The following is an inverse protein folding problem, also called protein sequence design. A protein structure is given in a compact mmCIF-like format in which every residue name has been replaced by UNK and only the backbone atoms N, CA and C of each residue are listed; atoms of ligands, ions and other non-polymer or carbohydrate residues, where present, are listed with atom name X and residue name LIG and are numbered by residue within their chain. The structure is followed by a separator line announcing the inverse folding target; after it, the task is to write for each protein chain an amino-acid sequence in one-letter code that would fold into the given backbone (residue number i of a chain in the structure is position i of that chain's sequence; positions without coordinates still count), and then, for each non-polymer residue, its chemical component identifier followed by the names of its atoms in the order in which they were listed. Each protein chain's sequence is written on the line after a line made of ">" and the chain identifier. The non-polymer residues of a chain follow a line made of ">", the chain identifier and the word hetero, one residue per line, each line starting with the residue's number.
data_IF_028215337916
#
_entry.id   IF_028215337916
#
_cell.length_a   1.000
_cell.length_b   1.000
_cell.length_c   1.000
_cell.angle_alpha   90.00
_cell.angle_beta   90.00
_cell.angle_gamma   90.00
#
_symmetry.space_group_name_H-M   'P 1'
#
loop_
_entity.id
_entity.type
_entity.pdbx_description
1 polymer ?
#
# COMPACT_ATOMS: atom_id res chain seq x y z
N UNK A 1 -11.08 41.61 -45.34
CA UNK A 1 -11.74 40.47 -44.34
C UNK A 1 -12.43 40.10 -44.46
N UNK A 2 -12.84 38.87 -43.48
CA UNK A 2 -13.81 37.80 -43.59
C UNK A 2 -14.83 37.59 -42.73
N UNK A 3 -16.43 37.39 -42.62
CA UNK A 3 -16.59 37.07 -41.15
C UNK A 3 -17.61 35.40 -41.97
N UNK A 4 -17.23 34.71 -41.15
CA UNK A 4 -18.18 33.44 -40.51
C UNK A 4 -19.35 33.71 -39.59
N UNK A 5 -20.42 33.74 -39.95
CA UNK A 5 -21.43 33.71 -38.73
C UNK A 5 -22.90 33.46 -39.04
N UNK A 6 -23.38 32.56 -37.68
CA UNK A 6 -23.99 31.87 -37.72
C UNK A 6 -25.32 32.10 -36.13
N UNK A 7 -26.42 31.80 -36.03
CA UNK A 7 -27.06 32.27 -34.80
C UNK A 7 -27.49 30.68 -34.28
N UNK A 8 -26.50 29.94 -35.02
CA UNK A 8 -27.19 28.55 -34.79
C UNK A 8 -25.15 28.02 -34.59
N UNK A 9 -25.46 26.55 -34.41
CA UNK A 9 -24.50 25.43 -34.35
C UNK A 9 -23.33 26.44 -35.70
N UNK A 10 -22.34 26.19 -35.55
CA UNK A 10 -21.03 26.04 -36.00
C UNK A 10 -19.88 25.25 -35.92
N UNK A 11 -19.59 24.38 -37.55
CA UNK A 11 -18.61 23.72 -37.13
C UNK A 11 -17.27 24.13 -38.10
N UNK A 12 -16.39 23.96 -37.94
CA UNK A 12 -14.72 23.67 -38.89
C UNK A 12 -14.26 22.63 -38.22
N UNK A 13 -14.19 22.07 -39.55
CA UNK A 13 -13.15 20.23 -39.51
C UNK A 13 -12.79 20.22 -40.33
N UNK A 14 -11.23 19.79 -40.51
CA UNK A 14 -10.36 19.44 -40.79
C UNK A 14 -9.97 18.26 -40.95
N UNK A 15 -9.64 17.24 -41.47
CA UNK A 15 -9.56 15.89 -40.87
C UNK A 15 -8.07 15.99 -41.44
N UNK A 16 -6.98 16.27 -41.88
CA UNK A 16 -5.97 16.41 -42.16
C UNK A 16 -5.26 17.67 -41.10
N UNK A 17 -6.01 17.99 -40.39
CA UNK A 17 -5.33 19.33 -39.70
C UNK A 17 -5.57 20.77 -39.59
N UNK A 18 -5.62 21.24 -39.37
CA UNK A 18 -6.31 22.71 -39.07
C UNK A 18 -4.87 23.78 -38.51
N UNK A 19 -4.59 25.06 -39.20
CA UNK A 19 -4.25 26.27 -38.87
C UNK A 19 -4.32 27.46 -39.26
N UNK A 20 -4.60 27.96 -37.72
CA UNK A 20 -5.05 29.11 -37.67
C UNK A 20 -4.41 30.28 -37.23
N UNK A 21 -4.12 31.26 -38.00
CA UNK A 21 -3.19 32.22 -38.07
C UNK A 21 -3.50 33.75 -38.55
N UNK A 22 -2.90 34.46 -37.50
CA UNK A 22 -2.72 35.94 -37.80
C UNK A 22 -1.21 36.55 -38.45
N UNK A 23 -0.47 35.28 -39.01
CA UNK A 23 0.80 36.27 -39.84
C UNK A 23 0.09 36.40 -41.22
N UNK A 24 0.31 37.04 -41.65
CA UNK A 24 0.23 37.91 -42.99
C UNK A 24 1.28 37.26 -44.21
N UNK A 25 0.42 36.85 -45.26
CA UNK A 25 0.19 36.55 -46.38
C UNK A 25 -0.10 37.20 -47.54
N UNK A 26 0.54 38.74 -48.17
CA UNK A 26 0.46 39.46 -49.07
C UNK A 26 0.39 39.23 -50.44
N UNK A 27 -1.23 39.18 -50.96
CA UNK A 27 -1.63 38.45 -52.12
C UNK A 27 -1.47 37.06 -52.03
N UNK A 28 -1.30 36.54 -51.41
CA UNK A 28 -1.24 34.94 -51.27
C UNK A 28 -0.23 34.33 -51.98
N UNK A 29 0.90 34.92 -52.11
CA UNK A 29 2.28 35.09 -52.66
C UNK A 29 3.19 34.11 -52.20
N UNK A 30 2.60 32.89 -51.32
CA UNK A 30 2.98 31.26 -51.07
C UNK A 30 1.97 30.31 -50.88
N UNK A 31 2.50 29.45 -49.75
CA UNK A 31 1.89 28.04 -49.84
C UNK A 31 0.31 28.35 -48.78
N UNK A 32 -0.62 27.67 -49.28
CA UNK A 32 -1.97 27.89 -48.23
C UNK A 32 -1.29 27.67 -46.91
N UNK A 33 -0.89 26.64 -46.69
CA UNK A 33 -0.52 26.12 -45.72
C UNK A 33 1.22 26.40 -44.84
N UNK A 34 1.69 27.57 -44.95
CA UNK A 34 3.09 27.99 -44.83
C UNK A 34 3.03 28.35 -43.35
N UNK A 35 3.52 26.87 -42.45
CA UNK A 35 4.08 27.08 -41.08
C UNK A 35 4.63 27.41 -41.03
N UNK A 36 5.90 28.16 -41.65
CA UNK A 36 7.34 28.41 -41.27
C UNK A 36 7.01 29.45 -40.53
N UNK A 37 6.40 30.36 -40.28
CA UNK A 37 6.23 31.14 -38.22
C UNK A 37 6.23 30.07 -37.08
N UNK A 38 5.17 29.54 -37.90
CA UNK A 38 4.55 28.78 -36.31
C UNK A 38 5.77 27.48 -36.01
N UNK A 39 6.25 26.95 -36.71
CA UNK A 39 7.39 25.83 -36.60
C UNK A 39 8.62 26.58 -36.13
N UNK A 40 9.06 27.46 -36.33
CA UNK A 40 10.11 28.13 -35.84
C UNK A 40 10.00 28.45 -33.75
N UNK A 41 8.79 28.73 -33.93
CA UNK A 41 8.34 29.08 -32.44
C UNK A 41 8.31 28.11 -31.88
N UNK A 42 7.73 26.88 -32.25
CA UNK A 42 7.85 25.07 -32.13
C UNK A 42 9.13 24.84 -31.60
N UNK A 43 9.90 25.31 -32.54
CA UNK A 43 11.44 24.69 -32.48
C UNK A 43 11.96 25.50 -30.99
N UNK A 44 12.29 26.87 -31.32
CA UNK A 44 12.50 27.55 -30.01
C UNK A 44 12.14 26.79 -28.84
N UNK A 45 10.59 26.95 -28.75
CA UNK A 45 10.03 26.14 -27.48
C UNK A 45 10.35 24.82 -27.35
N UNK A 46 11.00 24.12 -27.92
CA UNK A 46 11.57 22.75 -27.80
C UNK A 46 12.94 22.64 -27.23
N UNK A 47 13.84 23.87 -27.59
CA UNK A 47 15.25 23.94 -27.41
C UNK A 47 15.15 24.14 -26.10
N UNK A 48 14.77 25.70 -25.61
CA UNK A 48 14.59 25.82 -24.35
C UNK A 48 13.57 24.41 -23.37
N UNK A 49 12.85 24.16 -23.68
CA UNK A 49 12.57 22.65 -22.61
C UNK A 49 13.24 21.42 -22.30
N UNK A 50 14.02 21.49 -23.40
CA UNK A 50 15.11 20.86 -23.88
C UNK A 50 16.32 20.78 -22.57
N UNK A 51 16.16 21.77 -22.99
CA UNK A 51 17.88 22.71 -22.32
C UNK A 51 17.70 22.85 -20.66
N UNK A 52 16.96 23.44 -20.36
CA UNK A 52 16.11 23.16 -19.29
C UNK A 52 15.64 21.84 -18.43
N UNK A 53 15.30 21.41 -19.37
CA UNK A 53 15.21 19.58 -18.89
C UNK A 53 16.49 18.51 -18.63
N UNK A 54 17.34 18.97 -19.26
CA UNK A 54 18.71 18.79 -19.29
C UNK A 54 19.39 18.86 -18.00
N UNK A 55 19.08 20.32 -17.66
CA UNK A 55 19.61 21.15 -16.09
C UNK A 55 19.21 20.17 -15.34
N UNK A 56 17.51 20.25 -14.89
CA UNK A 56 17.02 19.68 -14.27
C UNK A 56 17.83 18.22 -13.64
N UNK A 57 17.79 17.68 -15.02
CA UNK A 57 18.59 16.08 -14.52
C UNK A 57 19.71 16.12 -14.03
N UNK A 58 20.40 17.02 -14.64
CA UNK A 58 21.98 17.39 -14.29
C UNK A 58 21.83 17.70 -12.65
N UNK A 59 20.67 18.04 -11.77
CA UNK A 59 20.93 18.44 -10.60
C UNK A 59 19.98 17.66 -9.99
N UNK A 60 19.52 16.19 -10.21
CA UNK A 60 18.66 15.73 -9.55
C UNK A 60 17.45 16.02 -9.67
N UNK A 61 16.84 16.87 -10.29
CA UNK A 61 15.62 16.98 -10.53
C UNK A 61 14.82 15.96 -11.34
N UNK A 62 13.30 16.34 -11.55
CA UNK A 62 12.88 15.53 -12.87
C UNK A 62 12.63 16.14 -13.85
N UNK A 63 12.99 15.35 -14.81
CA UNK A 63 13.19 15.75 -16.37
C UNK A 63 11.80 16.11 -17.22
N UNK A 64 12.10 16.90 -18.16
CA UNK A 64 10.32 17.15 -18.60
C UNK A 64 10.54 16.35 -19.73
N UNK A 65 9.95 15.40 -19.75
CA UNK A 65 9.71 13.46 -20.54
C UNK A 65 8.78 14.41 -21.38
N UNK A 66 8.06 15.12 -21.88
CA UNK A 66 7.06 15.62 -22.62
C UNK A 66 7.42 16.31 -23.74
N UNK A 67 8.28 16.95 -23.81
CA UNK A 67 9.56 17.56 -24.68
C UNK A 67 9.49 16.51 -26.41
N UNK A 68 8.90 15.28 -26.22
CA UNK A 68 8.97 14.52 -27.36
C UNK A 68 7.69 14.80 -28.18
N UNK A 69 6.54 15.28 -27.67
CA UNK A 69 5.44 15.33 -28.02
C UNK A 69 5.43 16.92 -29.05
N UNK A 70 6.42 17.94 -28.75
CA UNK A 70 6.58 19.44 -29.13
C UNK A 70 7.36 19.31 -29.86
N UNK A 71 8.28 18.44 -30.00
CA UNK A 71 8.95 18.01 -31.24
C UNK A 71 8.25 17.21 -32.43
N UNK A 72 7.86 16.38 -31.81
CA UNK A 72 6.99 15.80 -33.17
C UNK A 72 6.02 16.90 -33.63
N UNK A 73 5.03 17.65 -32.97
CA UNK A 73 4.43 18.38 -33.51
C UNK A 73 5.00 19.43 -34.56
N UNK A 74 6.47 20.05 -34.08
CA UNK A 74 7.23 20.57 -35.10
C UNK A 74 7.50 19.84 -36.39
N UNK A 75 8.08 18.56 -36.32
CA UNK A 75 8.32 17.71 -37.38
C UNK A 75 7.50 17.22 -38.21
N UNK A 76 6.01 17.33 -38.10
CA UNK A 76 4.89 16.74 -38.67
C UNK A 76 4.21 18.16 -39.02
N UNK A 77 4.67 19.12 -38.90
CA UNK A 77 4.16 20.51 -39.59
C UNK A 77 4.95 20.84 -40.76
N UNK A 78 5.90 20.11 -41.29
CA UNK A 78 7.12 20.09 -42.22
C UNK A 78 6.66 19.26 -43.23
N UNK A 79 5.92 19.18 -43.90
CA UNK A 79 5.68 18.01 -45.14
C UNK A 79 4.80 18.44 -46.84
N UNK A 80 4.97 17.67 -47.69
CA UNK A 80 4.79 18.71 -48.49
C UNK A 80 3.44 17.09 -49.43
N UNK A 81 2.28 17.56 -50.51
CA UNK A 81 2.13 16.35 -51.12
C UNK A 81 3.17 16.82 -52.54
N UNK A 82 3.38 15.70 -53.51
CA UNK A 82 3.66 15.50 -54.81
C UNK A 82 4.74 14.73 -54.78
N UNK A 83 5.57 14.22 -56.07
CA UNK A 83 6.30 13.14 -56.14
C UNK A 83 7.61 13.81 -55.80
N UNK A 84 8.39 13.46 -55.22
CA UNK A 84 9.81 13.15 -54.92
C UNK A 84 10.06 11.85 -55.35
N UNK A 85 9.67 11.50 -56.16
CA UNK A 85 9.74 10.17 -57.36
C UNK A 85 10.23 10.64 -58.40
N UNK A 86 11.72 10.89 -58.46
CA UNK A 86 12.96 10.90 -59.62
C UNK A 86 12.56 10.30 -60.65
N UNK A 87 11.75 10.36 -61.37
CA UNK A 87 11.57 10.09 -62.62
C UNK A 87 12.68 9.61 -63.46
N UNK A 88 13.43 8.70 -62.97
CA UNK A 88 15.07 8.57 -63.14
C UNK A 88 15.40 8.23 -64.89
N UNK A 89 13.81 7.81 -65.62
CA UNK A 89 14.07 7.45 -66.85
C UNK A 89 12.81 7.75 -67.87
N UNK A 90 12.69 9.25 -67.81
CA UNK A 90 11.91 9.69 -69.21
C UNK A 90 12.68 10.75 -69.82
N UNK A 91 13.03 10.46 -71.55
CA UNK A 91 13.33 10.87 -72.13
C UNK A 91 12.26 11.96 -72.66
N UNK A 92 13.04 13.33 -72.14
CA UNK A 92 12.25 14.66 -72.46
C UNK A 92 12.63 15.39 -73.79
N UNK A 93 12.63 14.73 -75.01
CA UNK A 93 13.43 14.97 -76.18
C UNK A 93 12.45 15.45 -77.09
N UNK A 94 10.89 15.64 -77.01
CA UNK A 94 9.77 16.86 -77.84
C UNK A 94 8.96 17.40 -76.59
N UNK A 95 8.32 18.54 -77.58
CA UNK A 95 7.33 19.71 -77.19
C UNK A 95 5.59 19.03 -76.81
N UNK A 96 5.52 17.61 -77.68
CA UNK A 96 4.21 17.14 -77.58
C UNK A 96 4.35 16.31 -76.15
N UNK A 97 5.28 16.35 -75.42
CA UNK A 97 5.15 15.98 -73.36
C UNK A 97 4.90 17.01 -72.51
N UNK A 98 4.61 18.42 -72.87
CA UNK A 98 4.59 19.80 -71.97
C UNK A 98 3.58 20.11 -72.01
N UNK A 99 1.98 19.56 -72.72
CA UNK A 99 1.08 20.14 -72.42
C UNK A 99 0.38 19.05 -71.36
N UNK A 100 0.34 18.04 -70.92
CA UNK A 100 -0.17 17.00 -70.10
C UNK A 100 0.57 17.25 -68.98
N UNK A 101 1.19 17.48 -68.64
CA UNK A 101 1.95 18.36 -66.86
C UNK A 101 1.27 19.01 -66.28
N UNK A 102 -0.06 18.94 -66.18
CA UNK A 102 -0.52 19.33 -64.90
C UNK A 102 0.04 19.58 -63.84
N UNK A 103 0.34 20.74 -63.08
CA UNK A 103 1.74 21.37 -62.35
C UNK A 103 2.05 20.07 -61.77
N UNK A 104 3.50 19.92 -61.47
CA UNK A 104 4.44 19.09 -60.63
C UNK A 104 4.51 19.42 -59.36
N UNK A 105 3.58 20.67 -58.59
CA UNK A 105 3.24 21.32 -57.81
C UNK A 105 3.55 20.18 -56.21
N UNK A 106 4.31 20.98 -55.89
CA UNK A 106 4.80 20.24 -54.56
C UNK A 106 3.84 20.93 -53.52
N UNK A 107 2.68 20.49 -52.36
CA UNK A 107 1.88 21.61 -51.95
C UNK A 107 2.32 21.52 -50.38
N UNK A 108 2.00 22.29 -49.93
CA UNK A 108 2.59 22.19 -47.91
C UNK A 108 1.59 21.55 -47.51
N UNK A 109 1.71 20.38 -46.65
CA UNK A 109 0.48 19.74 -45.96
C UNK A 109 1.34 19.58 -44.03
N UNK A 110 0.64 18.86 -43.36
CA UNK A 110 0.89 18.48 -42.35
C UNK A 110 1.13 16.80 -42.27
N UNK A 111 2.23 16.08 -41.29
CA UNK A 111 2.27 14.96 -41.59
C UNK A 111 1.08 13.99 -40.75
N UNK A 112 0.60 14.58 -39.56
CA UNK A 112 -0.37 14.14 -38.94
C UNK A 112 -1.52 15.30 -38.73
N UNK A 113 -2.51 15.13 -37.87
CA UNK A 113 -3.98 16.20 -37.84
C UNK A 113 -3.70 16.99 -36.96
N UNK A 114 -2.88 17.99 -36.80
CA UNK A 114 -2.16 19.15 -35.84
C UNK A 114 -3.59 20.42 -35.52
N UNK A 115 -3.85 20.60 -34.74
CA UNK A 115 -4.57 22.11 -34.83
C UNK A 115 -3.20 23.23 -34.24
N UNK A 116 -3.02 24.11 -35.24
CA UNK A 116 -2.16 24.81 -34.85
C UNK A 116 -2.61 26.14 -34.88
N UNK A 117 -2.33 27.15 -33.76
CA UNK A 117 -2.87 28.56 -33.49
C UNK A 117 -1.60 29.08 -33.07
N UNK A 118 -1.34 30.46 -34.21
CA UNK A 118 -0.13 31.30 -34.05
C UNK A 118 -0.47 32.67 -34.76
N UNK A 119 -0.05 33.20 -33.88
CA UNK A 119 -0.01 35.35 -34.32
C UNK A 119 1.18 35.37 -33.68
N UNK A 120 1.62 37.00 -34.46
CA UNK A 120 3.18 37.35 -34.10
C UNK A 120 2.57 38.20 -32.88
N UNK A 121 1.33 38.46 -32.52
CA UNK A 121 1.49 39.79 -31.62
C UNK A 121 1.04 39.00 -30.02
N UNK A 122 0.20 37.74 -30.30
CA UNK A 122 -0.22 36.80 -29.04
C UNK A 122 -1.70 36.55 -29.63
N UNK A 123 -1.94 35.36 -28.09
CA UNK A 123 -3.32 34.84 -28.31
C UNK A 123 -3.63 34.50 -26.95
N UNK A 124 -4.93 35.15 -27.43
CA UNK A 124 -6.21 35.72 -25.71
C UNK A 124 -7.22 34.08 -25.75
N UNK A 125 -7.50 33.84 -24.51
CA UNK A 125 -8.83 32.83 -24.33
C UNK A 125 -9.40 33.65 -23.36
N UNK A 126 -10.22 34.21 -22.99
CA UNK A 126 -11.32 34.56 -22.21
C UNK A 126 -12.82 33.87 -21.81
N UNK A 127 -13.00 33.70 -20.81
CA UNK A 127 -14.74 33.20 -20.40
C UNK A 127 -15.41 33.78 -19.24
N UNK A 128 -15.93 34.08 -19.01
CA UNK A 128 -17.08 34.99 -17.69
C UNK A 128 -16.83 33.92 -17.00
N UNK A 129 -17.00 32.15 -17.18
CA UNK A 129 -17.36 31.00 -16.91
C UNK A 129 -16.11 30.42 -16.48
N UNK A 130 -15.94 29.15 -16.97
CA UNK A 130 -14.77 27.90 -16.96
C UNK A 130 -14.17 27.95 -18.16
N UNK A 131 -12.76 27.33 -17.75
CA UNK A 131 -12.28 26.97 -19.06
C UNK A 131 -11.59 25.63 -18.29
N UNK A 132 -11.57 24.62 -19.10
CA UNK A 132 -10.78 23.12 -19.19
C UNK A 132 -9.82 22.92 -20.21
N UNK A 133 -8.47 22.61 -19.62
CA UNK A 133 -7.93 21.63 -20.36
C UNK A 133 -7.81 20.26 -20.12
N UNK A 134 -7.67 18.89 -20.74
CA UNK A 134 -8.46 17.89 -20.92
C UNK A 134 -7.26 17.28 -22.02
N UNK A 135 -6.29 16.81 -21.10
CA UNK A 135 -5.16 15.64 -22.49
C UNK A 135 -5.22 14.53 -21.96
N UNK A 136 -5.35 13.48 -22.48
CA UNK A 136 -5.24 12.20 -22.39
C UNK A 136 -3.56 11.28 -21.76
N UNK A 137 -2.49 12.57 -22.25
CA UNK A 137 -0.96 12.22 -22.03
C UNK A 137 -0.53 13.51 -20.86
N UNK A 138 0.07 14.63 -21.94
CA UNK A 138 0.69 15.29 -21.13
C UNK A 138 -0.26 17.07 -21.61
N UNK A 139 0.51 17.67 -20.91
CA UNK A 139 0.13 19.22 -20.80
C UNK A 139 1.53 20.18 -20.68
N UNK A 140 2.29 20.33 -21.69
CA UNK A 140 3.54 21.21 -21.66
C UNK A 140 3.06 22.57 -21.80
N UNK A 141 3.82 23.71 -20.83
CA UNK A 141 3.90 24.98 -21.55
C UNK A 141 5.74 25.64 -21.01
N UNK A 142 5.95 26.41 -22.21
CA UNK A 142 7.20 26.74 -22.22
C UNK A 142 6.97 28.29 -22.80
N UNK A 143 7.73 28.97 -22.25
CA UNK A 143 7.67 30.53 -22.34
C UNK A 143 9.31 30.88 -22.30
N UNK A 144 9.82 31.68 -23.46
CA UNK A 144 10.81 32.39 -23.65
C UNK A 144 11.11 33.42 -22.50
N UNK A 145 10.26 34.13 -21.31
CA UNK A 145 9.99 35.01 -20.22
C UNK A 145 9.34 34.43 -19.17
N UNK A 146 8.32 34.63 -18.71
CA UNK A 146 7.91 34.46 -17.49
C UNK A 146 6.12 33.59 -17.62
N UNK A 147 6.15 32.67 -16.77
CA UNK A 147 4.84 32.11 -15.85
C UNK A 147 4.66 32.30 -15.23
N UNK A 148 3.35 33.48 -15.59
CA UNK A 148 2.40 34.22 -14.35
C UNK A 148 1.07 33.85 -14.10
N UNK A 149 1.09 33.48 -13.02
CA UNK A 149 -0.22 32.63 -12.38
C UNK A 149 -1.07 33.52 -11.63
N UNK A 150 -2.12 34.24 -11.65
CA UNK A 150 -2.78 34.80 -10.67
C UNK A 150 -4.43 33.99 -10.57
N UNK A 151 -4.30 34.09 -9.21
CA UNK A 151 -5.88 33.35 -8.87
C UNK A 151 -6.56 33.92 -7.85
N UNK A 152 -7.85 34.52 -7.47
CA UNK A 152 -8.63 35.69 -6.71
C UNK A 152 -9.09 34.50 -5.57
N UNK A 153 -8.74 33.28 -5.46
CA UNK A 153 -8.64 32.39 -4.22
C UNK A 153 -8.05 31.46 -3.69
N UNK A 154 -7.94 30.33 -4.59
CA UNK A 154 -6.78 29.42 -5.03
C UNK A 154 -6.07 28.58 -5.68
N UNK A 155 -4.92 28.70 -5.46
CA UNK A 155 -4.37 27.25 -6.41
C UNK A 155 -4.12 25.91 -5.67
N UNK A 156 -5.08 25.10 -6.30
CA UNK A 156 -4.94 23.90 -5.56
C UNK A 156 -4.28 23.04 -6.85
N UNK A 157 -3.43 21.97 -6.47
CA UNK A 157 -2.71 20.60 -7.58
C UNK A 157 -2.67 19.17 -6.42
N UNK A 158 -3.19 18.26 -7.53
CA UNK A 158 -3.34 16.96 -6.73
C UNK A 158 -2.36 15.82 -7.59
N UNK A 159 -1.55 15.36 -7.25
CA UNK A 159 -0.53 14.83 -8.29
C UNK A 159 -0.77 13.24 -7.74
N UNK A 160 -0.28 12.59 -8.94
CA UNK A 160 -0.54 10.94 -8.44
C UNK A 160 0.88 10.25 -8.04
N UNK A 161 1.65 11.23 -8.70
CA UNK A 161 3.31 10.60 -8.57
C UNK A 161 4.31 11.70 -8.24
N UNK A 162 4.61 12.56 -8.66
CA UNK A 162 5.60 13.45 -8.18
C UNK A 162 5.39 14.89 -8.31
N UNK A 163 6.02 16.24 -7.43
CA UNK A 163 6.39 17.74 -7.37
C UNK A 163 7.26 17.48 -7.69
N UNK A 164 7.81 18.10 -8.62
CA UNK A 164 9.35 18.39 -9.20
C UNK A 164 9.19 20.36 -9.07
N UNK A 165 10.24 21.08 -8.40
CA UNK A 165 10.84 22.27 -9.02
C UNK A 165 12.27 22.67 -9.27
N UNK A 166 12.15 22.78 -9.88
CA UNK A 166 13.83 23.31 -10.65
C UNK A 166 13.98 24.46 -10.60
N UNK A 167 14.91 25.58 -10.21
CA UNK A 167 15.99 26.73 -10.60
C UNK A 167 16.61 26.36 -10.92
N UNK A 168 17.12 27.16 -12.10
CA UNK A 168 18.58 27.16 -11.98
C UNK A 168 19.90 28.21 -11.62
N UNK A 169 19.01 29.55 -11.52
CA UNK A 169 19.82 30.23 -11.56
C UNK A 169 19.31 31.16 -10.43
N UNK A 170 18.35 31.80 -10.06
CA UNK A 170 17.49 32.65 -8.87
C UNK A 170 17.29 31.81 -7.52
N UNK A 171 17.31 30.72 -7.27
CA UNK A 171 16.53 30.60 -6.33
C UNK A 171 14.84 30.23 -6.31
N UNK A 172 14.48 29.60 -5.07
CA UNK A 172 13.08 29.54 -4.48
C UNK A 172 12.60 29.83 -3.32
N UNK A 173 11.22 30.91 -3.90
CA UNK A 173 10.91 31.49 -3.25
C UNK A 173 9.29 31.28 -2.44
N UNK A 174 9.40 30.85 -1.09
CA UNK A 174 7.77 30.89 -0.62
C UNK A 174 7.84 30.98 0.34
N UNK A 175 6.61 32.21 0.37
CA UNK A 175 6.06 32.91 1.53
C UNK A 175 4.46 33.39 1.69
N UNK A 176 3.76 32.95 2.72
CA UNK A 176 2.69 32.93 3.20
C UNK A 176 2.76 34.64 3.76
N UNK A 177 1.87 35.49 3.52
CA UNK A 177 1.85 36.79 4.06
C UNK A 177 1.25 36.69 5.04
N UNK A 178 -0.10 35.54 5.53
CA UNK A 178 -0.82 35.13 6.61
C UNK A 178 -1.27 33.72 6.87
N UNK A 179 -1.61 33.24 7.61
CA UNK A 179 -1.50 31.59 7.87
C UNK A 179 -0.35 31.02 8.13
N UNK A 180 -0.66 29.57 8.19
CA UNK A 180 0.43 28.84 8.28
C UNK A 180 1.10 28.40 7.15
N UNK A 181 2.38 27.80 7.19
CA UNK A 181 3.34 27.26 6.25
C UNK A 181 3.38 26.03 6.85
N UNK A 182 2.45 25.10 6.06
CA UNK A 182 2.90 23.25 6.65
C UNK A 182 3.42 22.55 5.18
N UNK A 183 4.94 22.04 5.84
CA UNK A 183 5.35 20.57 4.90
C UNK A 183 5.15 19.51 5.63
N UNK A 184 4.57 18.33 4.91
CA UNK A 184 4.75 17.21 5.22
C UNK A 184 5.54 16.23 4.77
N UNK A 185 6.30 15.24 5.02
CA UNK A 185 6.06 14.11 4.07
C UNK A 185 5.39 13.48 5.22
N UNK A 186 4.36 12.25 4.41
CA UNK A 186 3.88 12.11 5.66
C UNK A 186 3.97 10.25 5.99
N UNK A 187 4.85 9.59 4.65
CA UNK A 187 5.33 8.10 4.66
C UNK A 187 6.36 8.18 4.45
N UNK A 188 7.56 9.09 4.13
CA UNK A 188 8.64 9.28 3.91
C UNK A 188 9.64 9.99 4.74
N UNK A 189 11.25 9.99 4.32
CA UNK A 189 11.81 11.09 4.51
C UNK A 189 11.59 12.75 4.33
N UNK A 190 12.05 13.40 4.65
CA UNK A 190 12.13 15.02 4.53
C UNK A 190 13.34 15.48 4.57
N UNK A 191 14.88 15.81 4.01
CA UNK A 191 15.46 16.47 3.85
C UNK A 191 15.92 17.85 3.64
N UNK A 192 16.61 18.47 4.10
CA UNK A 192 16.68 20.18 3.62
C UNK A 192 18.10 20.30 4.23
N UNK A 193 18.51 20.69 2.96
CA UNK A 193 20.20 20.26 2.56
C UNK A 193 20.41 21.79 1.98
N UNK A 194 21.67 22.58 2.13
CA UNK A 194 22.17 23.45 1.39
C UNK A 194 23.70 23.58 1.44
N UNK A 195 24.44 24.09 0.36
CA UNK A 195 25.78 24.26 0.46
C UNK A 195 26.57 25.31 1.36
N UNK A 196 25.40 26.37 1.85
CA UNK A 196 26.23 27.05 2.73
C UNK A 196 25.17 26.99 3.98
N UNK A 197 24.80 28.36 4.71
CA UNK A 197 24.09 28.28 5.79
C UNK A 197 22.82 27.52 5.42
N UNK A 198 22.43 27.34 6.42
CA UNK A 198 20.69 26.66 6.90
C UNK A 198 20.68 27.91 8.32
N UNK A 199 19.31 28.71 7.94
CA UNK A 199 18.77 29.62 9.05
C UNK A 199 17.70 29.09 9.19
N UNK A 200 17.03 28.95 10.71
CA UNK A 200 16.01 28.75 11.62
C UNK A 200 15.79 29.80 12.50
N UNK A 201 14.60 30.55 12.19
CA UNK A 201 14.43 31.43 13.13
C UNK A 201 12.93 31.94 13.29
N UNK A 202 12.52 31.83 14.36
CA UNK A 202 11.25 32.12 15.18
C UNK A 202 11.28 33.64 15.93
N UNK A 203 10.52 34.70 15.15
CA UNK A 203 11.03 35.80 15.46
C UNK A 203 10.13 36.51 17.36
N UNK A 204 8.93 35.56 17.07
CA UNK A 204 8.09 36.13 18.80
C UNK A 204 7.63 34.84 19.39
N UNK A 205 8.04 33.91 18.36
CA UNK A 205 7.60 31.93 19.48
C UNK A 205 8.75 31.07 19.21
N UNK A 206 8.49 30.13 19.73
CA UNK A 206 9.18 28.79 20.25
C UNK A 206 9.60 28.50 18.77
N UNK A 207 11.51 27.68 18.59
CA UNK A 207 11.56 26.64 17.78
C UNK A 207 11.31 25.11 18.54
N UNK A 208 10.56 24.72 17.84
CA UNK A 208 10.20 22.85 18.42
C UNK A 208 10.97 22.38 17.66
N UNK A 209 11.33 21.62 18.21
CA UNK A 209 12.51 20.14 17.30
C UNK A 209 12.12 19.06 18.11
N UNK A 210 11.16 18.02 17.67
CA UNK A 210 11.10 16.63 17.96
C UNK A 210 10.98 15.79 17.63
N UNK A 211 11.43 14.23 17.62
CA UNK A 211 11.77 12.95 17.21
C UNK A 211 11.00 12.15 17.97
N UNK A 212 10.58 11.27 17.56
CA UNK A 212 10.55 9.32 18.28
C UNK A 212 11.68 8.88 18.48
N UNK A 213 12.45 8.87 17.37
CA UNK A 213 13.82 8.01 18.19
C UNK A 213 14.82 8.69 18.32
N UNK A 214 15.47 10.12 18.39
CA UNK A 214 16.38 11.07 18.37
C UNK A 214 16.84 11.97 17.63
N UNK A 215 17.45 12.93 18.28
CA UNK A 215 17.98 13.89 17.66
C UNK A 215 19.63 14.60 18.13
N UNK A 216 20.03 14.50 16.88
CA UNK A 216 21.75 14.39 16.64
C UNK A 216 21.85 15.85 16.04
N UNK A 217 22.38 16.59 16.73
CA UNK A 217 23.13 17.74 16.28
C UNK A 217 25.05 17.88 16.07
N UNK A 218 25.75 17.95 14.89
CA UNK A 218 26.80 17.43 14.48
C UNK A 218 27.44 18.64 14.38
N UNK A 219 28.84 18.93 14.40
CA UNK A 219 29.68 19.87 13.82
C UNK A 219 31.40 19.70 14.16
N UNK A 220 31.93 19.02 13.13
CA UNK A 220 33.50 19.38 13.43
C UNK A 220 33.75 17.93 13.80
N UNK A 221 33.14 17.26 14.37
CA UNK A 221 33.70 15.80 15.23
C UNK A 221 33.13 15.84 16.55
N UNK A 222 31.92 16.83 16.84
CA UNK A 222 31.78 17.52 17.85
C UNK A 222 29.95 17.24 17.88
N UNK A 223 29.01 16.70 18.86
CA UNK A 223 27.67 16.62 18.83
C UNK A 223 26.57 16.61 20.10
N UNK A 224 25.94 16.85 19.93
CA UNK A 224 24.64 16.75 21.11
C UNK A 224 23.72 15.71 20.63
N UNK A 225 23.55 14.99 21.17
CA UNK A 225 22.84 13.64 20.82
C UNK A 225 21.65 13.36 21.85
N UNK A 226 20.49 13.51 21.56
CA UNK A 226 19.00 13.46 22.38
C UNK A 226 18.51 11.91 21.91
N UNK A 227 18.43 10.91 22.52
CA UNK A 227 18.04 9.11 22.67
C UNK A 227 18.03 8.58 23.53
N UNK A 228 16.74 7.36 23.24
CA UNK A 228 16.38 7.16 24.75
C UNK A 228 16.24 7.57 25.67
N UNK A 229 15.84 8.99 25.99
CA UNK A 229 15.79 9.65 27.42
C UNK A 229 16.95 10.38 27.99
N UNK A 230 18.26 10.06 27.15
CA UNK A 230 19.65 10.50 27.44
C UNK A 230 20.01 11.77 26.78
N UNK A 231 20.69 12.21 27.13
CA UNK A 231 21.68 13.44 26.37
C UNK A 231 22.63 13.67 26.84
N UNK A 232 23.52 13.47 25.67
CA UNK A 232 25.33 12.99 25.42
C UNK A 232 25.78 14.67 24.58
N UNK A 233 26.77 15.15 25.55
CA UNK A 233 27.41 16.15 25.17
C UNK A 233 28.61 15.83 24.70
N UNK A 234 29.01 15.17 23.39
CA UNK A 234 30.62 14.52 23.07
C UNK A 234 31.46 15.68 22.39
N UNK A 235 32.61 16.22 22.66
CA UNK A 235 33.51 16.91 21.53
C UNK A 235 35.07 16.59 22.10
N UNK A 236 35.99 16.71 20.90
CA UNK A 236 36.89 16.18 20.71
C UNK A 236 37.99 17.23 21.30
N UNK A 237 38.02 18.91 21.36
CA UNK A 237 38.77 20.25 22.36
C UNK A 237 37.75 20.01 23.41
N UNK A 238 37.88 21.37 23.44
CA UNK A 238 37.08 21.69 25.18
C UNK A 238 35.58 21.76 25.35
N UNK A 239 34.89 21.88 25.84
CA UNK A 239 33.15 22.11 26.21
C UNK A 239 33.22 23.16 26.83
N UNK A 240 33.21 24.45 26.78
CA UNK A 240 33.11 25.33 27.65
C UNK A 240 31.79 26.05 28.55
N UNK A 241 31.63 26.30 29.71
CA UNK A 241 30.18 26.61 29.75
C UNK A 241 30.46 27.36 30.81
N UNK A 242 29.70 28.34 30.18
CA UNK A 242 29.56 30.08 31.01
C UNK A 242 28.17 30.04 31.48
N UNK A 243 27.91 30.15 32.97
CA UNK A 243 26.85 30.63 33.65
C UNK A 243 27.42 30.96 35.53
N UNK A 244 26.74 32.08 35.87
CA UNK A 244 26.47 32.32 37.27
C UNK A 244 26.42 31.47 38.02
N UNK A 245 25.75 29.93 37.57
CA UNK A 245 25.64 28.70 38.27
C UNK A 245 24.83 27.85 37.43
N UNK A 246 25.44 26.55 38.36
CA UNK A 246 25.17 25.26 37.62
C UNK A 246 24.81 24.34 38.41
N UNK A 247 23.49 24.05 38.50
CA UNK A 247 22.97 23.61 39.47
C UNK A 247 22.48 22.07 38.37
N UNK A 248 22.55 20.58 39.28
CA UNK A 248 22.11 19.10 38.78
C UNK A 248 21.27 19.19 39.65
N UNK A 249 19.75 19.51 39.83
CA UNK A 249 18.96 18.68 40.90
C UNK A 249 18.26 17.59 40.79
N UNK A 250 18.72 16.50 39.69
CA UNK A 250 18.86 15.28 39.46
C UNK A 250 18.03 15.37 38.20
N UNK A 251 16.84 13.82 37.90
CA UNK A 251 16.12 13.80 36.86
C UNK A 251 14.74 14.64 36.60
N UNK A 252 14.76 15.08 35.95
CA UNK A 252 13.30 15.00 35.13
C UNK A 252 12.97 14.59 33.59
N UNK A 253 11.28 14.85 33.60
CA UNK A 253 10.92 14.18 32.38
C UNK A 253 9.54 15.03 31.74
N UNK A 254 9.79 15.06 30.57
CA UNK A 254 8.76 16.18 29.55
C UNK A 254 8.07 15.13 28.68
N UNK A 255 6.72 14.50 28.85
CA UNK A 255 5.81 13.72 27.57
C UNK A 255 5.45 14.56 26.81
N UNK A 256 6.30 14.34 25.51
CA UNK A 256 5.06 15.17 24.12
C UNK A 256 4.56 14.08 23.19
N UNK A 257 3.28 14.25 23.22
CA UNK A 257 2.49 13.32 22.19
C UNK A 257 2.40 13.72 21.17
N UNK A 258 3.22 13.17 19.89
CA UNK A 258 3.13 13.25 18.74
C UNK A 258 1.65 13.00 17.91
N UNK A 259 1.56 14.37 17.24
CA UNK A 259 0.24 14.44 15.98
C UNK A 259 0.43 13.37 15.44
N UNK A 260 -0.48 12.60 15.32
CA UNK A 260 -0.55 11.02 13.87
C UNK A 260 -0.60 11.22 12.81
N UNK A 261 0.31 11.34 12.00
CA UNK A 261 0.11 12.06 10.59
C UNK A 261 -0.64 11.30 9.63
N UNK A 262 -1.39 11.44 9.37
CA UNK A 262 -2.92 10.79 8.75
C UNK A 262 -2.13 9.70 7.55
N UNK A 263 -2.56 8.58 8.39
CA UNK A 263 -2.39 7.28 7.09
C UNK A 263 -3.32 7.72 6.34
N UNK A 264 -2.97 6.83 5.18
CA UNK A 264 -3.45 6.14 4.01
C UNK A 264 -4.46 5.59 4.61
N UNK A 265 -5.78 5.34 4.92
CA UNK A 265 -6.56 4.45 5.55
C UNK A 265 -6.32 3.19 4.26
N UNK A 266 -5.36 2.25 5.38
CA UNK A 266 -5.52 0.84 4.85
C UNK A 266 -6.52 0.04 4.04
N UNK A 267 -6.45 -0.77 3.58
CA UNK A 267 -7.80 -1.52 2.82
C UNK A 267 -8.64 -1.86 4.70
N UNK A 268 -10.03 -1.44 4.13
CA UNK A 268 -11.24 -1.46 5.04
C UNK A 268 -11.27 -3.06 5.45
N UNK A 269 -10.49 -3.18 6.84
CA UNK A 269 -10.93 -4.36 7.48
C UNK A 269 -12.17 -4.78 8.11
N UNK A 270 -12.83 -5.51 8.07
CA UNK A 270 -13.76 -5.87 8.88
C UNK A 270 -14.01 -7.49 8.91
N UNK A 271 -14.20 -7.92 10.27
CA UNK A 271 -14.30 -9.67 10.58
C UNK A 271 -15.75 -9.93 10.92
N UNK A 272 -16.25 -10.68 11.37
CA UNK A 272 -17.53 -10.83 11.59
C UNK A 272 -17.83 -11.68 13.38
N UNK A 273 -17.92 -11.34 14.15
CA UNK A 273 -18.20 -12.62 15.46
C UNK A 273 -19.82 -13.82 14.87
N UNK A 274 -19.66 -14.60 14.40
CA UNK A 274 -20.71 -15.26 14.75
C UNK A 274 -21.21 -15.94 15.70
N UNK A 275 -22.87 -15.25 16.20
CA UNK A 275 -23.29 -15.97 16.89
C UNK A 275 -24.27 -16.51 16.85
N UNK A 276 -25.31 -17.63 17.59
CA UNK A 276 -26.53 -17.88 17.75
C UNK A 276 -27.63 -16.60 17.72
N UNK A 277 -28.07 -16.66 17.36
CA UNK A 277 -29.28 -15.59 17.37
C UNK A 277 -30.28 -16.05 18.11
N UNK A 278 -30.37 -17.19 19.04
CA UNK A 278 -31.24 -17.12 20.45
C UNK A 278 -30.64 -17.14 21.56
N UNK A 279 -29.25 -17.71 21.77
CA UNK A 279 -28.34 -17.92 22.87
C UNK A 279 -27.51 -16.94 23.04
N UNK A 280 -27.01 -16.11 21.87
CA UNK A 280 -25.83 -14.86 22.09
C UNK A 280 -24.93 -15.29 22.16
N UNK A 281 -24.59 -16.95 22.57
CA UNK A 281 -23.36 -17.71 21.96
C UNK A 281 -22.48 -18.02 21.09
N UNK A 282 -20.92 -17.35 20.80
CA UNK A 282 -20.62 -17.76 19.89
C UNK A 282 -20.60 -19.26 19.15
N UNK A 283 -21.07 -18.76 17.57
CA UNK A 283 -20.40 -19.76 16.91
C UNK A 283 -19.35 -20.40 16.68
N UNK A 284 -18.56 -21.25 17.03
CA UNK A 284 -16.99 -21.99 17.11
C UNK A 284 -17.16 -22.84 15.90
N UNK A 285 -16.08 -22.70 15.28
CA UNK A 285 -16.25 -23.17 13.54
C UNK A 285 -17.47 -23.37 13.06
N UNK A 286 -18.24 -22.08 12.83
CA UNK A 286 -19.35 -22.20 11.49
C UNK A 286 -18.51 -21.93 10.53
N UNK A 287 -19.27 -22.48 9.34
CA UNK A 287 -18.87 -22.42 7.80
C UNK A 287 -19.71 -21.02 7.89
N UNK A 288 -18.88 -20.18 6.73
CA UNK A 288 -19.81 -19.06 6.46
C UNK A 288 -19.06 -18.27 5.42
N UNK A 289 -20.02 -17.57 4.44
CA UNK A 289 -19.66 -17.00 2.84
C UNK A 289 -20.26 -15.69 3.40
N UNK A 290 -19.00 -14.66 2.77
CA UNK A 290 -19.48 -13.29 2.78
C UNK A 290 -19.42 -12.33 0.95
N UNK A 291 -20.06 -12.10 1.08
CA UNK A 291 -20.54 -11.59 -0.12
C UNK A 291 -20.14 -9.83 -0.31
N UNK A 292 -19.63 -9.09 -1.18
CA UNK A 292 -18.98 -7.48 -1.08
C UNK A 292 -20.31 -6.99 -2.17
N UNK A 293 -20.26 -6.16 -1.92
CA UNK A 293 -21.19 -4.96 -3.06
C UNK A 293 -20.66 -5.47 -4.18
N UNK A 294 -19.61 -5.84 -4.51
CA UNK A 294 -18.57 -5.83 -6.20
C UNK A 294 -18.85 -7.24 -6.91
N UNK A 295 -19.19 -7.57 -5.54
CA UNK A 295 -19.70 -9.71 -6.26
C UNK A 295 -18.82 -10.77 -5.77
N UNK A 296 -17.58 -10.25 -5.02
CA UNK A 296 -16.45 -10.95 -4.63
C UNK A 296 -16.90 -12.08 -3.10
N UNK A 297 -16.69 -12.67 -3.09
CA UNK A 297 -17.12 -14.10 -2.04
C UNK A 297 -16.10 -14.60 -2.07
N UNK A 298 -16.03 -14.35 -0.35
CA UNK A 298 -15.10 -15.06 0.30
C UNK A 298 -15.77 -15.75 1.52
N UNK A 299 -15.38 -17.20 0.97
CA UNK A 299 -15.67 -18.51 2.21
C UNK A 299 -14.90 -19.10 3.44
N UNK A 300 -15.26 -19.21 4.13
CA UNK A 300 -13.92 -19.89 4.89
C UNK A 300 -15.06 -20.69 6.43
N UNK A 301 -14.07 -20.62 7.85
CA UNK A 301 -14.63 -21.43 8.60
C UNK A 301 -14.35 -20.08 10.15
N UNK A 302 -15.13 -20.18 10.68
CA UNK A 302 -14.74 -19.43 11.59
C UNK A 302 -13.56 -20.09 12.87
N UNK A 303 -13.15 -19.38 13.59
CA UNK A 303 -12.40 -19.99 14.67
C UNK A 303 -13.16 -19.98 16.13
N UNK A 304 -12.35 -20.90 17.14
CA UNK A 304 -13.13 -20.98 18.31
C UNK A 304 -13.91 -19.76 19.34
N UNK A 305 -13.82 -18.56 18.85
CA UNK A 305 -14.60 -17.50 19.60
C UNK A 305 -15.73 -17.11 18.68
N UNK A 306 -15.92 -17.69 17.18
CA UNK A 306 -16.79 -17.36 16.16
C UNK A 306 -16.76 -16.65 15.12
N UNK A 307 -14.76 -15.85 14.99
CA UNK A 307 -14.66 -15.28 14.23
C UNK A 307 -14.24 -15.61 13.07
N UNK A 308 -14.86 -14.36 12.26
CA UNK A 308 -14.57 -14.94 10.63
C UNK A 308 -13.14 -14.51 10.62
N UNK A 309 -12.44 -14.74 9.34
CA UNK A 309 -11.16 -14.03 8.65
C UNK A 309 -11.34 -12.64 8.53
N UNK A 310 -10.39 -11.84 8.53
CA UNK A 310 -10.68 -10.70 8.18
C UNK A 310 -10.85 -10.44 6.71
N UNK A 311 -11.45 -9.88 5.90
CA UNK A 311 -12.49 -9.05 4.56
C UNK A 311 -11.50 -7.91 4.51
N UNK A 312 -10.45 -8.01 3.41
CA UNK A 312 -10.12 -6.67 3.35
C UNK A 312 -10.64 -5.84 1.91
N UNK A 313 -11.18 -4.80 1.83
CA UNK A 313 -12.10 -3.88 1.00
C UNK A 313 -11.33 -2.55 0.64
N UNK A 314 -11.14 -2.46 -0.22
CA UNK A 314 -10.74 -1.34 -0.91
C UNK A 314 -10.97 0.11 -0.66
N UNK A 315 -12.09 -0.06 -0.65
CA UNK A 315 -13.44 1.09 -0.22
C UNK A 315 -14.67 0.63 1.16
N UNK A 316 -15.38 1.12 1.20
CA UNK A 316 -16.17 1.39 2.88
C UNK A 316 -17.15 0.76 2.01
N UNK A 317 -17.84 -0.66 2.48
CA UNK A 317 -18.83 -1.05 1.51
C UNK A 317 -19.63 -2.31 2.30
N UNK A 318 -20.56 -3.06 2.04
CA UNK A 318 -21.50 -3.07 2.56
C UNK A 318 -21.59 -4.96 2.71
N UNK A 319 -21.17 -5.85 3.34
CA UNK A 319 -20.92 -7.14 3.56
C UNK A 319 -22.05 -7.52 3.80
N UNK A 320 -22.21 -8.92 3.09
CA UNK A 320 -23.59 -9.71 3.35
C UNK A 320 -22.77 -10.79 3.56
N UNK A 321 -23.07 -11.41 5.24
CA UNK A 321 -23.15 -12.48 6.47
C UNK A 321 -23.66 -13.41 5.81
N UNK A 322 -23.60 -14.76 5.42
CA UNK A 322 -23.93 -16.43 5.22
C UNK A 322 -23.46 -16.93 5.66
N UNK A 323 -24.24 -17.77 7.72
CA UNK A 323 -23.65 -18.96 7.87
C UNK A 323 -24.37 -19.97 7.13
N UNK A 324 -22.98 -21.03 6.41
CA UNK A 324 -23.39 -21.98 5.50
C UNK A 324 -23.63 -23.19 6.27
N UNK A 325 -23.99 -23.72 7.95
CA UNK A 325 -24.06 -24.56 8.82
C UNK A 325 -25.78 -24.28 8.45
N UNK A 326 -26.48 -23.68 8.42
CA UNK A 326 -27.85 -23.51 8.05
C UNK A 326 -28.80 -23.48 6.75
N UNK A 327 -27.65 -24.36 6.12
CA UNK A 327 -28.62 -24.73 4.92
C UNK A 327 -29.29 -26.27 5.25
N UNK A 328 -30.59 -26.49 5.50
CA UNK A 328 -31.51 -27.89 5.50
C UNK A 328 -32.03 -28.00 6.75
N UNK A 329 -33.20 -27.76 7.23
CA UNK A 329 -34.33 -28.05 7.94
C UNK A 329 -35.19 -29.41 7.37
N UNK A 330 -34.10 -29.96 6.14
CA UNK A 330 -34.27 -31.13 5.76
C UNK A 330 -33.62 -32.61 5.99
N UNK A 331 -33.33 -33.29 7.41
CA UNK A 331 -32.73 -34.63 8.28
C UNK A 331 -32.67 -34.13 9.05
N UNK A 332 -33.69 -34.89 10.23
CA UNK A 332 -33.23 -34.64 11.25
C UNK A 332 -32.73 -36.60 11.46
N UNK A 333 -30.75 -36.61 11.71
CA UNK A 333 -30.81 -38.09 11.56
C UNK A 333 -30.69 -38.20 13.34
N UNK A 334 -31.40 -39.04 14.10
CA UNK A 334 -31.58 -39.43 15.39
C UNK A 334 -30.06 -39.68 15.55
N UNK A 335 -29.09 -39.31 16.61
CA UNK A 335 -28.28 -39.95 16.86
C UNK A 335 -28.16 -40.98 17.08
N UNK A 336 -27.72 -42.55 17.38
CA UNK A 336 -27.64 -43.82 17.32
C UNK A 336 -26.77 -44.17 18.94
N UNK A 337 -27.16 -44.36 19.75
CA UNK A 337 -26.14 -45.20 20.88
C UNK A 337 -25.85 -46.42 21.14
N UNK A 338 -24.58 -46.85 20.87
CA UNK A 338 -24.02 -48.26 20.98
C UNK A 338 -23.11 -48.58 22.38
N UNK A 339 -22.42 -50.01 21.56
CA UNK A 339 -21.05 -49.88 22.75
C UNK A 339 -20.23 -49.40 21.66
N UNK A 340 -19.43 -49.64 22.79
CA UNK A 340 -18.10 -48.05 21.96
C UNK A 340 -16.57 -48.41 23.01
N UNK A 341 -15.68 -47.43 22.36
CA UNK A 341 -14.22 -47.06 22.92
C UNK A 341 -14.09 -45.40 22.98
N UNK A 342 -13.42 -44.51 24.24
CA UNK A 342 -13.12 -43.52 24.05
C UNK A 342 -11.90 -43.24 23.23
N UNK A 343 -11.71 -42.99 22.18
CA UNK A 343 -10.79 -42.10 21.36
C UNK A 343 -10.24 -40.87 21.59
N UNK A 344 -9.27 -40.72 22.24
CA UNK A 344 -8.50 -39.24 21.60
C UNK A 344 -8.71 -38.91 20.62
N UNK A 345 -9.55 -37.61 20.35
CA UNK A 345 -9.38 -36.88 19.38
C UNK A 345 -8.92 -35.02 19.51
N UNK A 346 -8.48 -35.05 20.51
CA UNK A 346 -7.63 -33.39 20.47
C UNK A 346 -7.06 -33.54 22.16
N UNK A 347 -5.85 -32.30 22.48
CA UNK A 347 -4.79 -32.41 23.12
C UNK A 347 -4.63 -31.03 23.16
N UNK A 348 -5.02 -29.96 24.00
CA UNK A 348 -5.29 -28.98 24.36
C UNK A 348 -4.14 -28.61 25.38
N UNK A 349 -2.57 -27.77 24.91
CA UNK A 349 -1.79 -27.87 25.82
C UNK A 349 -1.67 -26.67 26.37
N UNK A 350 -3.09 -25.79 26.47
CA UNK A 350 -2.68 -24.70 27.17
C UNK A 350 -1.80 -23.61 27.08
N UNK A 351 -1.17 -23.46 26.16
CA UNK A 351 0.20 -23.11 25.56
C UNK A 351 0.62 -21.56 26.69
N UNK A 352 -0.15 -20.94 26.47
CA UNK A 352 0.21 -19.30 27.24
C UNK A 352 0.50 -19.53 28.77
N UNK A 353 -0.45 -20.53 29.86
CA UNK A 353 -0.65 -20.67 31.17
C UNK A 353 0.61 -21.63 31.25
N UNK A 354 0.78 -22.34 30.35
CA UNK A 354 2.02 -23.25 30.52
C UNK A 354 3.68 -22.95 30.37
N UNK A 355 3.54 -21.12 29.46
CA UNK A 355 5.17 -21.02 29.40
C UNK A 355 4.92 -19.86 30.54
N UNK A 356 4.26 -19.42 31.18
CA UNK A 356 4.20 -18.49 32.48
C UNK A 356 4.70 -19.64 33.41
N UNK A 357 4.08 -21.04 33.88
CA UNK A 357 4.46 -21.85 34.69
C UNK A 357 5.68 -22.21 34.24
N UNK A 358 6.21 -22.86 33.03
CA UNK A 358 7.70 -23.34 33.32
C UNK A 358 8.78 -22.17 33.49
N UNK A 359 7.86 -20.78 32.96
CA UNK A 359 9.04 -19.22 33.39
C UNK A 359 9.45 -19.32 34.91
N UNK A 360 7.84 -19.76 36.03
CA UNK A 360 8.57 -19.65 37.22
C UNK A 360 9.09 -21.09 37.73
N UNK A 361 8.90 -22.38 37.29
CA UNK A 361 10.09 -23.37 37.75
C UNK A 361 11.49 -23.32 37.14
N UNK A 362 11.60 -22.39 35.90
CA UNK A 362 13.09 -22.13 35.92
C UNK A 362 13.55 -21.26 36.92
N UNK A 363 12.83 -20.50 37.00
CA UNK A 363 13.58 -19.44 38.41
C UNK A 363 13.73 -20.79 39.50
N UNK A 364 12.94 -21.03 40.24
CA UNK A 364 12.97 -21.98 41.02
C UNK A 364 14.25 -22.84 41.16
N UNK A 365 14.71 -23.53 39.98
CA UNK A 365 15.28 -24.48 39.58
C UNK A 365 16.94 -23.88 38.60
N UNK A 366 17.11 -23.00 38.62
CA UNK A 366 18.09 -21.88 38.04
C UNK A 366 19.73 -22.71 38.81
N UNK A 367 19.62 -22.58 40.14
CA UNK A 367 21.09 -22.86 41.00
C UNK A 367 21.61 -24.47 40.57
N UNK A 368 20.72 -25.64 39.94
CA UNK A 368 21.52 -26.31 39.40
C UNK A 368 22.30 -26.47 38.07
N UNK A 369 23.95 -26.46 38.10
CA UNK A 369 24.60 -26.03 37.45
C UNK A 369 24.64 -26.81 36.07
N UNK A 370 24.33 -26.09 34.71
CA UNK A 370 24.56 -27.03 33.51
C UNK A 370 23.45 -27.65 32.79
N UNK A 371 22.01 -26.93 32.98
CA UNK A 371 20.75 -27.74 32.56
C UNK A 371 19.66 -27.06 31.31
N UNK A 372 19.97 -27.56 30.08
CA UNK A 372 19.51 -26.50 29.00
C UNK A 372 18.14 -26.36 29.49
N UNK A 373 17.40 -25.39 28.38
CA UNK A 373 15.94 -25.25 28.54
C UNK A 373 14.93 -25.83 28.11
N UNK A 374 14.07 -26.83 28.83
CA UNK A 374 13.69 -27.75 27.67
C UNK A 374 14.41 -28.96 27.95
N UNK A 375 15.47 -29.44 28.86
CA UNK A 375 15.68 -30.57 28.82
C UNK A 375 15.63 -31.70 29.76
N UNK A 376 15.07 -31.49 30.97
CA UNK A 376 14.88 -31.96 32.01
C UNK A 376 13.09 -31.91 32.24
N UNK A 377 12.41 -32.83 32.46
CA UNK A 377 11.04 -32.46 32.72
C UNK A 377 10.65 -31.97 33.96
N UNK A 378 11.12 -31.36 34.73
CA UNK A 378 11.27 -30.20 35.70
C UNK A 378 11.20 -29.53 35.25
N UNK A 379 11.20 -28.62 34.34
CA UNK A 379 10.57 -27.35 33.49
C UNK A 379 9.01 -27.54 33.26
N UNK A 380 8.40 -28.93 33.24
CA UNK A 380 7.11 -28.97 32.72
C UNK A 380 6.64 -29.25 33.73
N UNK A 381 7.26 -29.33 34.92
CA UNK A 381 6.53 -29.49 36.36
C UNK A 381 4.80 -28.42 36.63
N UNK A 382 4.17 -29.21 36.86
CA UNK A 382 2.93 -28.50 37.40
C UNK A 382 2.11 -27.70 35.81
N UNK A 383 2.68 -27.89 34.50
CA UNK A 383 2.18 -27.37 33.40
C UNK A 383 1.08 -28.61 33.04
N UNK A 384 -0.35 -28.08 32.59
CA UNK A 384 -1.57 -28.56 32.23
C UNK A 384 -2.03 -28.96 30.64
N UNK A 385 -3.01 -30.31 30.50
CA UNK A 385 -3.32 -30.05 29.52
C UNK A 385 -4.69 -31.08 29.32
N UNK A 386 -5.64 -30.20 28.56
CA UNK A 386 -7.08 -31.33 28.56
C UNK A 386 -7.06 -32.21 27.20
N UNK A 387 -7.26 -33.26 27.55
CA UNK A 387 -7.42 -34.51 26.35
C UNK A 387 -8.61 -34.44 26.35
N UNK A 388 -9.60 -34.41 25.17
CA UNK A 388 -10.35 -34.59 24.99
C UNK A 388 -10.27 -36.04 24.25
N UNK A 389 -11.48 -36.86 24.95
CA UNK A 389 -11.86 -38.04 24.22
C UNK A 389 -13.32 -38.33 23.46
N UNK A 390 -13.34 -38.83 22.71
CA UNK A 390 -14.96 -38.94 21.74
C UNK A 390 -14.92 -40.86 21.84
N UNK A 391 -16.67 -40.74 21.75
CA UNK A 391 -16.93 -42.34 21.78
C UNK A 391 -17.11 -42.59 20.74
N UNK A 392 -16.74 -43.90 20.17
CA UNK A 392 -16.67 -43.91 19.15
C UNK A 392 -17.00 -45.65 18.74
N UNK A 393 -17.42 -46.10 17.71
CA UNK A 393 -18.15 -47.53 17.52
C UNK A 393 -16.84 -48.40 18.04
N UNK A 394 -16.95 -49.52 18.30
CA UNK A 394 -16.49 -50.07 18.15
C UNK A 394 -16.45 -51.25 17.04
N UNK A 395 -15.15 -51.21 16.35
CA UNK A 395 -14.56 -52.30 15.22
C UNK A 395 -15.14 -54.45 15.65
N UNK A 396 -16.10 -54.65 14.63
CA UNK A 396 -16.30 -56.21 14.41
C UNK A 396 -15.03 -57.15 15.48
N UNK A 397 -13.77 -56.94 15.16
CA UNK A 397 -12.65 -57.54 15.72
C UNK A 397 -12.35 -57.18 17.25
N UNK A 398 -12.72 -56.04 17.40
CA UNK A 398 -12.89 -55.50 19.09
C UNK A 398 -14.04 -55.89 20.04
N UNK A 399 -15.07 -55.98 19.28
CA UNK A 399 -16.19 -56.34 19.88
C UNK A 399 -16.50 -58.12 19.79
N UNK A 400 -15.68 -58.80 19.46
CA UNK A 400 -15.18 -60.27 19.72
C UNK A 400 -14.40 -60.41 20.62
N UNK A 401 -13.13 -59.46 20.66
CA UNK A 401 -12.23 -59.56 21.36
C UNK A 401 -12.81 -59.48 22.97
N UNK A 402 -12.96 -58.54 23.17
CA UNK A 402 -13.90 -58.16 24.52
C UNK A 402 -15.09 -59.64 24.94
N UNK A 403 -15.93 -59.85 24.06
CA UNK A 403 -16.85 -60.82 24.14
C UNK A 403 -15.89 -62.21 24.66
N UNK A 404 -14.71 -62.69 24.10
CA UNK A 404 -13.89 -64.23 24.12
C UNK A 404 -13.41 -63.68 25.90
N UNK A 405 -12.72 -62.12 25.92
CA UNK A 405 -13.01 -61.98 27.74
C UNK A 405 -14.28 -62.34 28.43
N UNK A 406 -14.90 -62.28 28.17
CA UNK A 406 -16.30 -62.09 29.35
C UNK A 406 -16.85 -60.62 29.67
N UNK A 407 -16.05 -59.46 28.69
CA UNK A 407 -16.58 -58.06 28.85
C UNK A 407 -17.21 -57.74 27.93
N UNK A 408 -18.63 -56.91 28.33
CA UNK A 408 -19.46 -55.80 27.04
C UNK A 408 -18.98 -54.52 27.63
N UNK A 409 -18.95 -54.00 26.48
CA UNK A 409 -18.68 -52.21 26.24
C UNK A 409 -19.82 -51.60 27.15
N UNK A 410 -19.98 -50.40 27.63
CA UNK A 410 -21.12 -49.67 28.14
C UNK A 410 -21.22 -48.81 27.19
N UNK A 411 -22.71 -48.67 26.99
CA UNK A 411 -23.59 -47.49 25.64
C UNK A 411 -23.55 -46.56 26.21
N UNK A 412 -22.72 -45.54 25.36
CA UNK A 412 -23.13 -44.12 25.23
C UNK A 412 -23.33 -43.37 23.53
N UNK A 413 -23.54 -42.55 23.56
CA UNK A 413 -24.11 -41.52 22.09
C UNK A 413 -23.07 -41.50 21.63
N UNK A 414 -22.96 -41.83 20.13
CA UNK A 414 -21.84 -42.07 19.18
C UNK A 414 -21.26 -40.45 18.97
N UNK A 415 -20.12 -39.88 19.42
CA UNK A 415 -20.13 -38.62 19.27
C UNK A 415 -20.02 -37.80 20.45
N UNK A 416 -20.15 -38.77 21.78
CA UNK A 416 -20.44 -37.70 22.76
C UNK A 416 -18.67 -37.90 23.70
N UNK A 417 -18.39 -36.88 24.23
CA UNK A 417 -17.37 -36.72 24.58
C UNK A 417 -16.74 -36.38 25.93
N UNK A 418 -15.51 -36.43 26.18
CA UNK A 418 -15.16 -36.21 27.45
C UNK A 418 -13.80 -35.60 27.69
N UNK A 419 -13.58 -34.86 28.53
CA UNK A 419 -12.39 -33.73 28.88
C UNK A 419 -12.19 -34.79 29.85
N UNK A 420 -10.65 -34.62 30.13
CA UNK A 420 -9.74 -35.40 31.27
C UNK A 420 -8.28 -34.40 31.46
N UNK A 421 -8.51 -33.66 31.94
CA UNK A 421 -7.20 -32.42 32.53
C UNK A 421 -6.17 -33.37 33.33
N UNK A 422 -5.11 -32.99 32.49
CA UNK A 422 -3.50 -33.82 32.80
C UNK A 422 -2.84 -32.67 33.59
N UNK A 423 -2.01 -33.13 34.78
CA UNK A 423 -1.01 -32.48 35.06
C UNK A 423 0.60 -32.85 35.12
N UNK A 424 1.24 -32.69 34.47
CA UNK A 424 2.53 -33.46 34.23
C UNK A 424 3.46 -32.92 35.56
N UNK A 425 3.80 -34.24 36.08
CA UNK A 425 4.28 -34.10 37.67
C UNK A 425 5.40 -34.87 37.55
N UNK A 426 6.37 -35.25 38.93
CA UNK A 426 7.43 -36.19 38.81
C UNK A 426 6.63 -37.29 39.49
N UNK A 427 6.97 -38.38 39.28
CA UNK A 427 6.32 -39.89 39.86
C UNK A 427 7.17 -40.98 39.94
N UNK A 428 6.75 -42.08 40.39
CA UNK A 428 7.56 -42.99 40.81
C UNK A 428 7.11 -43.96 39.35
N UNK A 429 7.95 -43.98 38.57
CA UNK A 429 7.92 -45.03 37.19
C UNK A 429 7.88 -46.32 37.61
N UNK A 430 6.48 -47.02 37.32
CA UNK A 430 6.53 -48.89 37.04
C UNK A 430 7.23 -49.35 36.00
N UNK A 431 7.76 -48.65 34.79
CA UNK A 431 8.64 -49.67 33.89
C UNK A 431 9.97 -49.61 34.55
N UNK A 432 10.53 -51.07 34.51
CA UNK A 432 11.39 -51.68 34.36
C UNK A 432 13.01 -51.52 35.13
N UNK A 433 13.12 -50.12 34.90
CA UNK A 433 14.45 -49.29 35.62
C UNK A 433 14.08 -48.72 36.83
N UNK A 434 14.73 -48.90 37.54
CA UNK A 434 14.41 -47.86 39.08
C UNK A 434 14.93 -46.26 38.50
N UNK A 435 14.05 -45.83 38.74
CA UNK A 435 14.15 -44.14 38.49
C UNK A 435 12.65 -42.80 38.41
N UNK A 436 12.88 -42.07 39.09
CA UNK A 436 11.88 -41.13 39.27
C UNK A 436 11.68 -40.83 37.78
N UNK A 437 10.54 -40.62 36.92
CA UNK A 437 10.17 -40.09 35.54
C UNK A 437 8.96 -38.80 35.74
N UNK A 438 9.00 -38.12 34.92
CA UNK A 438 8.14 -37.06 34.81
C UNK A 438 7.28 -37.43 33.45
N UNK A 439 5.72 -37.52 33.81
CA UNK A 439 4.89 -38.02 33.38
C UNK A 439 3.46 -37.34 33.12
N UNK A 440 2.54 -37.42 32.60
CA UNK A 440 1.14 -36.92 32.67
C UNK A 440 0.85 -37.50 33.32
N UNK A 441 -0.39 -36.61 34.45
CA UNK A 441 -1.14 -37.98 35.57
C UNK A 441 -2.45 -36.57 35.74
N UNK A 442 -3.56 -37.77 35.34
CA UNK A 442 -3.47 -39.87 35.17
C UNK A 442 -3.23 -39.55 33.78
N UNK A 443 -2.42 -40.75 33.71
CA UNK A 443 -1.82 -41.17 32.23
C UNK A 443 -3.15 -41.56 31.90
N UNK A 444 -3.63 -41.29 30.42
CA UNK A 444 -4.96 -41.35 29.67
C UNK A 444 -3.99 -42.07 28.54
N UNK A 445 -4.85 -43.36 27.87
CA UNK A 445 -4.70 -43.91 27.13
C UNK A 445 -5.63 -43.07 25.74
N UNK A 446 -4.42 -43.38 24.63
CA UNK A 446 -4.94 -42.98 23.27
C UNK A 446 -6.31 -43.13 23.06
N UNK A 447 -6.82 -44.98 23.06
CA UNK A 447 -8.05 -45.63 23.60
C UNK A 447 -8.16 -46.02 24.28
N UNK A 448 -9.46 -46.12 24.98
CA UNK A 448 -9.89 -46.22 26.23
C UNK A 448 -11.66 -47.41 26.19
N UNK A 449 -11.22 -48.52 26.62
CA UNK A 449 -12.40 -49.67 26.74
C UNK A 449 -13.17 -49.28 27.67
N UNK A 450 -14.32 -48.97 27.99
CA UNK A 450 -15.29 -48.84 29.19
C UNK A 450 -16.13 -49.81 29.38
N UNK A 451 -16.05 -50.55 30.41
CA UNK A 451 -16.68 -52.33 29.82
C UNK A 451 -17.00 -52.46 31.43
N UNK A 452 -18.24 -53.54 31.28
CA UNK A 452 -18.41 -54.12 32.91
C UNK A 452 -18.28 -55.39 32.05
N UNK A 453 -18.17 -56.47 33.67
CA UNK A 453 -18.56 -57.68 33.53
C UNK A 453 -19.94 -58.52 33.28
N UNK A 454 -19.41 -59.34 32.52
CA UNK A 454 -20.73 -59.88 31.95
C UNK A 454 -21.81 -61.12 32.94
N UNK A 455 -20.77 -61.39 33.79
CA UNK A 455 -21.99 -62.17 34.55
C UNK A 455 -21.92 -61.37 36.08
N UNK A 456 -22.00 -60.06 36.05
CA UNK A 456 -22.23 -59.14 37.40
C UNK A 456 -22.86 -57.79 37.19
N UNK A 457 -23.45 -57.55 36.12
CA UNK A 457 -24.16 -56.56 35.58
C UNK A 457 -23.94 -54.86 35.97
#
# INVERSE_FOLDING_TARGET
>A
GFELRTDAYGAIRANEGLYLTSWGQIGASGDQLDLSPARQQIQSAWQLSDSLSQSAADHNAEALNATAYLKQAGDDADDSYGTSEQLTDSDQSSAAGASDSGGRGEAARMKAPWLHLASPAGITMSTPESSHLAQGKSLSVATGEDVNIATGKSLVASISEALSLFVQKAGIKLFAARGKVQVQAQSDAMELTAEKGVQVTSTEGVIKVSAEQGILLQSGGGYIRIENGDIEVHCPGTADFKGAQHNFSGPGSLSTSFEELPDSPGPYEQFFTLTDKESGEALPYASYRVETAEGEVFEGRADGDGITRKILTRTPETLKLTILDRLDDAQKEQKTAGPGKWVTTDVNKRGIRNFFQMLVKRTETIGDEGRLWGSDGKDFEGTVQDVTQTWTALSASETRALTEQGLVSVTHTYGDTRVITQTYLEGPDDWHRSGKSWHWQPAVRREEFEFVDSQNP
#
